data_IF_745079876715
#
_entry.id   IF_745079876715
#
_cell.length_a   1.000
_cell.length_b   1.000
_cell.length_c   1.000
_cell.angle_alpha   90.00
_cell.angle_beta   90.00
_cell.angle_gamma   90.00
#
_symmetry.space_group_name_H-M   'P 1'
#
loop_
_entity.id
_entity.type
_entity.pdbx_description
1 polymer ?
#
# COMPACT_ATOMS: atom_id res chain seq x y z
N UNK A 1 -5.66 36.53 -29.42
CA UNK A 1 -4.48 35.78 -28.84
C UNK A 1 -5.09 35.19 -27.59
N UNK A 2 -5.58 33.47 -28.18
CA UNK A 2 -5.80 32.76 -27.38
C UNK A 2 -4.75 31.96 -26.54
N UNK A 3 -4.83 31.89 -25.30
CA UNK A 3 -3.92 31.68 -23.94
C UNK A 3 -4.24 29.85 -24.05
N UNK A 4 -2.80 29.29 -24.36
CA UNK A 4 -2.79 28.30 -24.13
C UNK A 4 -2.60 27.66 -22.60
N UNK A 5 -3.99 27.80 -22.00
CA UNK A 5 -3.46 27.57 -20.34
C UNK A 5 -3.16 25.36 -20.58
N UNK A 6 -1.85 25.06 -20.57
CA UNK A 6 -1.61 23.86 -20.28
C UNK A 6 -2.32 23.52 -19.20
N UNK A 7 -3.30 23.11 -19.04
CA UNK A 7 -3.62 22.19 -17.80
C UNK A 7 -2.85 21.05 -17.99
N UNK A 8 -2.05 20.81 -17.07
CA UNK A 8 -1.21 19.80 -16.60
C UNK A 8 -2.55 18.64 -16.17
N UNK A 9 -3.30 18.35 -16.96
CA UNK A 9 -4.36 17.61 -16.07
C UNK A 9 -3.26 16.23 -16.22
N UNK A 10 -3.21 16.27 -14.91
CA UNK A 10 -2.94 14.65 -14.16
C UNK A 10 -3.39 13.88 -14.19
N UNK A 11 -3.84 13.21 -15.81
CA UNK A 11 -4.68 12.75 -15.63
C UNK A 11 -4.99 10.78 -14.73
N UNK A 12 -5.47 10.63 -14.20
CA UNK A 12 -5.19 9.42 -13.52
C UNK A 12 -5.36 7.89 -14.45
N UNK A 13 -4.56 7.94 -14.83
CA UNK A 13 -4.44 6.22 -15.76
C UNK A 13 -3.70 5.61 -14.37
N UNK A 14 -4.57 4.47 -14.53
CA UNK A 14 -4.60 3.38 -13.71
C UNK A 14 -3.40 2.62 -14.43
N UNK A 15 -1.97 3.08 -14.25
CA UNK A 15 -0.94 2.41 -14.35
C UNK A 15 -0.54 0.97 -13.57
N UNK A 16 -0.61 -0.07 -13.46
CA UNK A 16 -0.34 -1.08 -12.22
C UNK A 16 1.16 -0.92 -11.41
N UNK A 17 0.94 -0.06 -10.67
CA UNK A 17 1.97 0.23 -9.95
C UNK A 17 2.73 -0.33 -9.35
N UNK A 18 2.25 -1.30 -9.11
CA UNK A 18 2.51 -2.62 -8.67
C UNK A 18 2.86 -3.25 -9.38
N UNK A 19 4.06 -4.32 -10.07
CA UNK A 19 4.44 -5.14 -10.70
C UNK A 19 3.13 -6.29 -10.27
N UNK A 20 2.95 -6.79 -11.15
CA UNK A 20 2.06 -8.12 -11.28
C UNK A 20 2.91 -9.26 -9.93
N UNK A 21 2.46 -8.98 -8.55
CA UNK A 21 3.13 -9.92 -7.39
C UNK A 21 4.34 -9.08 -6.80
N UNK A 22 4.26 -7.67 -7.33
CA UNK A 22 5.22 -6.35 -6.82
C UNK A 22 5.14 -6.49 -5.43
N UNK A 23 4.41 -7.08 -4.12
CA UNK A 23 4.03 -6.88 -3.12
C UNK A 23 4.54 -7.96 -2.45
N UNK A 24 6.28 -8.14 -1.55
CA UNK A 24 6.13 -8.71 -1.04
C UNK A 24 6.00 -8.53 0.95
N UNK A 25 5.43 -9.45 1.52
CA UNK A 25 5.14 -9.54 2.68
C UNK A 25 6.21 -10.25 3.57
N UNK A 26 6.62 -9.66 4.56
CA UNK A 26 7.58 -9.98 5.31
C UNK A 26 6.79 -10.49 6.32
N UNK A 27 7.58 -11.95 7.16
CA UNK A 27 6.94 -12.48 8.40
C UNK A 27 6.44 -11.26 9.42
N UNK A 28 4.96 -11.54 10.02
CA UNK A 28 4.51 -10.44 10.91
C UNK A 28 5.59 -10.49 12.25
N UNK A 29 5.47 -10.11 12.91
CA UNK A 29 5.84 -9.42 14.72
C UNK A 29 4.64 -8.75 15.12
N UNK A 30 4.50 -9.92 16.44
CA UNK A 30 4.01 -9.02 17.65
C UNK A 30 4.56 -8.04 18.11
N UNK A 31 4.09 -6.90 18.35
CA UNK A 31 4.61 -5.77 18.91
C UNK A 31 3.96 -5.34 20.52
N UNK A 32 2.69 -5.64 20.74
CA UNK A 32 2.26 -5.24 21.73
C UNK A 32 0.83 -6.62 21.71
N UNK A 33 0.24 -6.85 23.02
CA UNK A 33 -1.01 -7.52 23.24
C UNK A 33 -2.03 -7.34 22.00
N UNK A 34 -2.35 -8.20 20.88
CA UNK A 34 -2.99 -7.72 19.53
C UNK A 34 -2.89 -6.58 18.84
N UNK A 35 -1.46 -6.10 19.03
CA UNK A 35 -1.02 -5.48 17.68
C UNK A 35 0.47 -6.30 16.90
N UNK A 36 0.52 -5.91 15.64
CA UNK A 36 1.32 -6.58 14.81
C UNK A 36 1.69 -5.36 13.73
N UNK A 37 3.16 -6.01 13.71
CA UNK A 37 3.80 -5.06 12.60
C UNK A 37 3.72 -6.32 11.37
N UNK A 38 3.24 -5.95 10.29
CA UNK A 38 3.66 -6.77 8.76
C UNK A 38 4.46 -6.04 8.37
N UNK A 39 5.55 -6.37 8.09
CA UNK A 39 6.66 -5.54 6.90
C UNK A 39 6.10 -5.87 5.21
N UNK A 40 6.17 -4.78 5.14
CA UNK A 40 5.65 -4.82 3.17
C UNK A 40 6.48 -4.30 2.87
N UNK A 41 6.66 -4.63 1.30
CA UNK A 41 8.12 -3.96 0.73
C UNK A 41 6.87 -4.04 -1.21
N UNK A 42 6.58 -2.96 -1.71
CA UNK A 42 6.70 -2.65 -2.69
C UNK A 42 7.37 -2.28 -3.90
N UNK A 43 7.74 -4.10 -4.27
CA UNK A 43 8.37 -3.97 -5.85
C UNK A 43 7.88 -3.26 -6.82
N UNK A 44 7.70 -1.76 -6.85
CA UNK A 44 7.48 -1.35 -7.86
C UNK A 44 8.18 -0.98 -9.42
N UNK A 45 7.56 -1.30 -10.54
CA UNK A 45 8.70 -1.14 -11.50
C UNK A 45 8.86 0.65 -11.85
N UNK A 46 8.24 1.25 -10.90
CA UNK A 46 8.41 2.89 -11.19
C UNK A 46 10.04 3.59 -10.61
N UNK A 47 10.82 3.68 -11.79
CA UNK A 47 11.67 4.78 -11.25
C UNK A 47 12.00 5.87 -12.25
N UNK A 48 10.58 6.19 -12.70
CA UNK A 48 10.62 6.93 -13.90
C UNK A 48 9.57 8.06 -14.10
N UNK A 49 8.24 8.57 -12.87
CA UNK A 49 7.33 9.20 -13.15
C UNK A 49 7.13 9.50 -12.13
N UNK A 50 8.03 10.41 -11.10
CA UNK A 50 7.71 11.50 -10.09
C UNK A 50 7.24 10.87 -8.67
N UNK A 51 6.26 10.02 -8.74
CA UNK A 51 4.81 9.68 -7.56
C UNK A 51 5.71 8.66 -6.96
N UNK A 52 6.03 8.91 -5.51
CA UNK A 52 6.62 7.82 -4.14
C UNK A 52 5.36 7.90 -3.51
N UNK A 53 5.20 6.19 -2.75
CA UNK A 53 4.50 6.02 -1.79
C UNK A 53 4.60 7.37 -1.11
N UNK A 54 3.78 7.72 -0.50
CA UNK A 54 3.53 8.67 0.64
C UNK A 54 3.19 8.23 2.25
N UNK A 55 2.57 6.99 2.39
CA UNK A 55 2.38 6.18 3.59
C UNK A 55 1.16 5.02 2.93
N UNK A 56 1.52 4.02 3.96
CA UNK A 56 0.75 2.97 4.17
C UNK A 56 -0.24 2.60 5.11
N UNK A 57 -1.57 2.32 5.17
CA UNK A 57 -2.52 2.14 6.10
C UNK A 57 -2.84 0.62 5.68
N UNK A 58 -3.44 0.35 7.04
CA UNK A 58 -4.35 -1.32 7.01
C UNK A 58 -5.58 -1.58 7.55
N UNK A 59 -6.56 -1.40 7.57
CA UNK A 59 -7.46 -1.49 7.60
C UNK A 59 -8.14 -3.73 7.82
N UNK A 60 -9.09 -3.70 8.92
CA UNK A 60 -8.69 -4.93 9.10
C UNK A 60 -10.53 -5.30 9.25
N UNK A 61 -11.09 -6.03 8.55
CA UNK A 61 -12.65 -6.44 7.95
C UNK A 61 -12.76 -8.09 8.23
N UNK A 62 -12.66 -8.99 9.31
CA UNK A 62 -12.93 -9.79 9.61
C UNK A 62 -11.81 -10.84 9.62
N UNK A 63 -11.91 -11.60 8.34
CA UNK A 63 -10.49 -12.59 8.19
C UNK A 63 -9.65 -11.76 7.39
N UNK A 64 -10.30 -10.45 7.00
CA UNK A 64 -9.02 -9.52 5.94
C UNK A 64 -8.68 -8.72 6.51
N UNK A 65 -7.60 -8.11 5.75
CA UNK A 65 -6.59 -7.20 6.21
C UNK A 65 -6.24 -6.01 4.87
N UNK A 66 -6.87 -5.43 4.62
CA UNK A 66 -7.03 -4.22 3.34
C UNK A 66 -5.96 -3.41 3.67
N UNK A 67 -5.07 -3.69 2.96
CA UNK A 67 -3.65 -2.47 3.09
C UNK A 67 -4.06 -1.45 1.67
N UNK A 68 -3.83 -0.17 2.24
CA UNK A 68 -3.88 0.67 1.53
C UNK A 68 -2.74 1.59 1.10
N UNK A 69 -2.00 2.07 0.19
CA UNK A 69 -0.98 3.27 0.24
C UNK A 69 -1.36 4.18 -0.55
N UNK A 70 -0.80 4.94 0.81
CA UNK A 70 -0.94 6.59 -0.57
C UNK A 70 0.14 7.01 -1.18
N UNK A 71 -0.49 7.99 -2.25
CA UNK A 71 0.88 8.12 -3.14
C UNK A 71 1.19 9.71 -3.32
N UNK A 72 2.75 10.42 -3.23
CA UNK A 72 2.91 12.04 -3.84
C UNK A 72 3.52 11.91 -4.50
N UNK A 73 2.94 12.89 -5.40
CA UNK A 73 3.81 13.82 -7.35
C UNK A 73 5.00 14.80 -6.17
N UNK A 74 4.89 14.58 -4.93
CA UNK A 74 6.04 15.52 -4.33
C UNK A 74 7.26 15.10 -4.58
N UNK A 75 8.65 15.79 -4.68
CA UNK A 75 9.74 15.16 -5.12
C UNK A 75 10.29 15.03 -3.70
N UNK A 76 9.94 14.56 -2.69
CA UNK A 76 10.06 14.23 -1.77
C UNK A 76 10.06 12.72 -1.26
N UNK A 77 11.15 11.94 -0.88
CA UNK A 77 11.01 10.72 -0.57
C UNK A 77 10.51 10.38 0.57
N UNK A 78 9.52 9.34 0.30
CA UNK A 78 8.48 9.62 1.70
C UNK A 78 8.77 8.79 2.57
N UNK A 79 7.80 9.46 3.88
CA UNK A 79 7.47 8.16 5.38
C UNK A 79 7.34 6.96 5.69
N UNK A 80 7.20 6.80 4.42
CA UNK A 80 6.42 5.34 4.37
C UNK A 80 7.82 4.36 5.26
N UNK A 81 7.55 3.44 6.04
CA UNK A 81 8.33 2.93 7.08
C UNK A 81 8.88 1.66 6.60
N UNK A 82 8.37 0.70 5.85
CA UNK A 82 8.49 -0.33 5.30
C UNK A 82 8.00 -1.27 6.07
N UNK A 83 6.71 -1.16 6.79
CA UNK A 83 5.72 -1.57 7.47
C UNK A 83 4.01 -1.40 7.50
N UNK A 84 3.30 -2.28 8.03
CA UNK A 84 2.28 -1.49 8.44
C UNK A 84 2.08 -2.53 9.73
N UNK A 85 0.96 -1.45 10.39
CA UNK A 85 0.81 -1.51 12.03
C UNK A 85 -1.05 -2.19 11.58
N UNK A 86 -1.14 -3.25 12.69
CA UNK A 86 -2.22 -3.62 12.80
C UNK A 86 -2.50 -3.63 14.19
N UNK A 87 -3.76 -3.24 14.90
CA UNK A 87 -4.06 -2.64 16.50
C UNK A 87 -5.53 -3.52 16.31
N UNK A 88 -5.26 -4.47 18.15
CA UNK A 88 -6.67 -4.29 18.30
C UNK A 88 -7.56 -5.88 17.39
N UNK A 89 -6.56 -6.60 17.45
CA UNK A 89 -7.13 -7.92 16.68
C UNK A 89 -6.40 -9.11 17.13
N UNK A 90 -7.19 -10.38 17.42
CA UNK A 90 -6.86 -11.70 17.79
C UNK A 90 -5.41 -12.13 16.75
N UNK A 91 -4.68 -12.98 17.55
CA UNK A 91 -3.98 -13.75 16.65
C UNK A 91 -4.63 -14.40 15.91
N UNK A 92 -4.06 -15.15 14.86
CA UNK A 92 -4.78 -15.84 13.91
C UNK A 92 -4.30 -15.67 12.26
N UNK A 93 -4.77 -16.71 11.19
CA UNK A 93 -4.61 -16.48 9.64
C UNK A 93 -5.65 -15.08 9.42
N UNK A 94 -4.98 -14.27 8.24
CA UNK A 94 -5.48 -13.46 7.95
C UNK A 94 -5.38 -13.78 6.08
N UNK A 95 -5.84 -12.72 5.64
CA UNK A 95 -5.53 -12.43 4.20
C UNK A 95 -5.42 -11.19 4.11
N UNK A 96 -4.42 -11.25 3.83
CA UNK A 96 -3.88 -9.94 2.95
C UNK A 96 -3.99 -9.58 1.68
N UNK A 97 -5.05 -8.19 1.69
CA UNK A 97 -5.36 -7.55 0.40
C UNK A 97 -4.88 -5.99 0.20
N UNK A 98 -4.39 -5.88 -1.01
CA UNK A 98 -4.24 -4.33 -1.10
C UNK A 98 -5.35 -3.56 -2.11
N UNK A 99 -5.59 -2.44 -2.20
CA UNK A 99 -6.32 -1.61 -2.50
C UNK A 99 -5.30 -0.57 -3.39
N UNK A 100 -5.82 -0.98 -5.07
CA UNK A 100 -5.62 -0.19 -6.24
C UNK A 100 -5.54 1.44 -6.44
N UNK A 101 -5.29 2.73 -6.59
CA UNK A 101 -5.76 3.71 -7.05
C UNK A 101 -6.93 3.79 -7.25
N UNK A 102 -7.58 2.61 -8.60
CA UNK A 102 -9.22 2.43 -8.55
C UNK A 102 -10.28 1.88 -7.18
N UNK A 103 -9.48 1.73 -5.90
CA UNK A 103 -10.25 1.51 -5.35
C UNK A 103 -10.66 -0.12 -5.05
N UNK A 104 -9.99 -0.96 -6.21
CA UNK A 104 -10.17 -2.24 -6.17
C UNK A 104 -9.16 -2.87 -4.94
N UNK A 105 -10.07 -3.96 -4.39
CA UNK A 105 -8.94 -4.84 -3.47
C UNK A 105 -8.56 -6.36 -4.69
N UNK A 106 -7.19 -6.52 -4.42
CA UNK A 106 -6.47 -7.69 -4.47
C UNK A 106 -6.00 -8.04 -3.61
N UNK A 107 -5.73 -9.80 -4.05
CA UNK A 107 -5.52 -10.54 -2.72
C UNK A 107 -4.02 -10.46 -3.03
N UNK A 108 -3.03 -11.13 -2.01
CA UNK A 108 -1.96 -11.05 -1.58
C UNK A 108 -1.65 -11.98 -1.41
N UNK A 109 -2.20 -13.12 -0.77
CA UNK A 109 -2.07 -13.83 0.18
C UNK A 109 -2.43 -13.89 1.62
N UNK A 110 -2.29 -15.10 2.39
CA UNK A 110 -2.50 -15.24 4.15
C UNK A 110 -1.44 -15.11 4.56
N UNK A 111 -1.57 -14.53 5.96
CA UNK A 111 -0.79 -13.97 6.44
C UNK A 111 -0.98 -14.51 7.89
N UNK A 112 0.09 -14.68 8.52
CA UNK A 112 -0.13 -15.27 10.31
C UNK A 112 0.12 -14.17 11.07
N UNK A 113 -0.67 -14.18 12.43
CA UNK A 113 -0.47 -13.10 13.43
C UNK A 113 0.11 -13.83 14.53
N UNK A 114 1.00 -13.75 14.62
CA UNK A 114 1.80 -14.36 15.88
C UNK A 114 0.79 -14.47 17.37
#
# INVERSE_FOLDING_TARGET
>A
MASFAMTACSEPKPRDFFAARGITIGAPAAIEPGSYRIPIKFDTKIVHSGQWIDAVSAKVSGSDILVTATFTSANRKSGYPGHVEVKGIPAGTYTLKYRDPDGTAHPIGPVVLP
#
